data_IF_805819757072
#
_entry.id   IF_805819757072
#
_cell.length_a   1.000
_cell.length_b   1.000
_cell.length_c   1.000
_cell.angle_alpha   90.00
_cell.angle_beta   90.00
_cell.angle_gamma   90.00
#
_symmetry.space_group_name_H-M   'P 1'
#
loop_
_entity.id
_entity.type
_entity.pdbx_description
1 polymer ?
#
# COMPACT_ATOMS: atom_id res chain seq x y z
N UNK A 1 2.43 12.98 -5.89
CA UNK A 1 3.83 13.45 -5.52
C UNK A 1 4.24 12.73 -3.97
N UNK A 2 5.30 12.71 -3.30
CA UNK A 2 6.05 12.31 -1.94
C UNK A 2 5.46 12.95 -0.76
N UNK A 3 5.36 12.32 -0.02
CA UNK A 3 4.64 12.90 1.47
C UNK A 3 3.09 13.10 1.47
N UNK A 4 2.35 12.79 0.61
CA UNK A 4 1.32 14.21 -0.18
C UNK A 4 0.06 13.89 1.53
N UNK A 5 0.27 12.29 2.12
CA UNK A 5 -0.95 12.46 2.96
C UNK A 5 -0.24 11.84 3.92
N UNK A 6 1.10 12.30 4.56
CA UNK A 6 1.93 12.02 5.56
C UNK A 6 1.64 12.65 6.70
N UNK A 7 0.86 11.76 7.71
CA UNK A 7 0.84 11.90 9.22
C UNK A 7 -0.62 11.86 9.05
N UNK A 8 -1.43 11.62 8.42
CA UNK A 8 -2.87 11.89 7.87
C UNK A 8 -3.81 10.34 8.97
N UNK A 9 -3.55 10.47 10.42
CA UNK A 9 -3.81 9.60 11.31
C UNK A 9 -5.30 9.11 11.17
N UNK A 10 -6.12 9.70 10.88
CA UNK A 10 -7.17 9.78 10.47
C UNK A 10 -7.72 9.23 9.37
N UNK A 11 -6.90 8.32 8.39
CA UNK A 11 -7.21 8.21 7.04
C UNK A 11 -6.98 7.27 7.43
N UNK A 12 -8.28 5.88 6.82
CA UNK A 12 -8.78 5.12 7.19
C UNK A 12 -8.61 3.86 5.71
N UNK A 13 -8.68 4.37 4.64
CA UNK A 13 -8.77 4.04 3.16
C UNK A 13 -8.90 5.19 2.08
N UNK A 14 -7.89 4.80 1.48
CA UNK A 14 -8.02 5.32 -0.28
C UNK A 14 -8.13 4.49 -1.28
N UNK A 15 -9.14 5.41 -2.04
CA UNK A 15 -8.93 4.38 -3.81
C UNK A 15 -8.55 5.64 -4.48
N UNK A 16 -7.81 4.76 -5.21
CA UNK A 16 -6.73 5.22 -6.65
C UNK A 16 -7.41 4.80 -7.45
N UNK A 17 -8.15 6.41 -8.19
CA UNK A 17 -8.58 6.71 -9.26
C UNK A 17 -7.66 6.19 -10.70
N UNK A 18 -8.97 5.76 -11.62
CA UNK A 18 -8.52 5.10 -12.97
C UNK A 18 -6.81 5.80 -13.52
N UNK A 19 -6.56 7.12 -13.50
CA UNK A 19 -5.63 7.27 -14.54
C UNK A 19 -4.62 7.96 -13.35
N UNK A 20 -4.52 7.30 -11.79
CA UNK A 20 -3.74 7.61 -11.29
C UNK A 20 -2.44 6.90 -11.11
N UNK A 21 -0.43 7.53 -12.10
CA UNK A 21 0.19 6.38 -12.67
C UNK A 21 1.49 6.60 -11.80
N UNK A 22 1.18 7.30 -10.30
CA UNK A 22 2.64 7.27 -9.33
C UNK A 22 1.80 7.15 -8.13
N UNK A 23 2.46 7.11 -7.33
CA UNK A 23 2.25 6.86 -5.85
C UNK A 23 3.72 7.87 -5.46
N UNK A 24 3.78 8.47 -5.14
CA UNK A 24 5.00 9.40 -4.39
C UNK A 24 5.99 8.36 -2.93
N UNK A 25 7.09 8.53 -3.05
CA UNK A 25 7.58 7.92 -1.72
C UNK A 25 6.71 8.40 -0.43
N UNK A 26 6.61 7.30 0.33
CA UNK A 26 6.27 7.86 1.98
C UNK A 26 4.72 8.70 1.73
N UNK A 27 4.16 8.85 0.64
CA UNK A 27 2.85 9.24 0.53
C UNK A 27 1.71 8.91 1.50
N UNK A 28 1.84 8.01 2.24
CA UNK A 28 1.09 7.15 3.73
C UNK A 28 1.84 7.31 4.65
N UNK A 29 2.77 7.71 4.73
CA UNK A 29 3.62 7.50 5.76
C UNK A 29 2.88 7.96 7.14
N UNK A 30 3.03 7.39 8.45
CA UNK A 30 2.70 8.03 9.33
C UNK A 30 0.67 7.78 9.68
N UNK A 31 0.16 7.28 8.49
CA UNK A 31 -1.16 7.02 8.58
C UNK A 31 -1.75 6.06 9.41
N UNK A 32 -1.14 5.76 10.76
CA UNK A 32 -1.70 5.05 11.57
C UNK A 32 -2.82 4.19 11.64
N UNK A 33 -3.88 4.94 11.18
CA UNK A 33 -5.40 4.09 10.71
C UNK A 33 -5.52 3.24 9.61
N UNK A 34 -4.78 3.73 8.49
CA UNK A 34 -4.71 3.36 7.31
C UNK A 34 -4.98 1.98 7.06
N UNK A 35 -5.76 1.00 6.98
CA UNK A 35 -5.94 -0.60 6.66
C UNK A 35 -6.01 -0.77 5.54
N UNK A 36 -6.44 -0.09 4.26
CA UNK A 36 -6.39 -0.52 3.16
C UNK A 36 -6.32 0.44 2.01
N UNK A 37 -6.07 -0.15 0.77
CA UNK A 37 -6.03 0.58 -0.79
C UNK A 37 -6.99 0.33 -1.57
N UNK A 38 -7.61 0.88 -1.84
CA UNK A 38 -8.65 0.12 -2.95
C UNK A 38 -8.07 0.68 -4.56
N UNK A 39 -8.18 0.02 -5.85
CA UNK A 39 -8.23 0.89 -6.73
C UNK A 39 -9.03 0.49 -8.00
N UNK A 40 -9.50 1.97 -8.14
CA UNK A 40 -11.04 2.05 -9.31
C UNK A 40 -10.50 0.99 -10.87
N UNK A 41 -11.60 0.56 -11.24
CA UNK A 41 -11.64 0.20 -12.32
C UNK A 41 -10.83 0.68 -13.14
N UNK A 42 -10.52 0.05 -14.55
CA UNK A 42 -9.45 0.28 -15.39
C UNK A 42 -8.54 1.06 -14.78
N UNK A 43 -7.72 1.35 -13.75
CA UNK A 43 -6.71 1.64 -13.50
C UNK A 43 -5.41 0.54 -13.86
N UNK A 44 -4.82 1.92 -15.01
CA UNK A 44 -3.28 0.49 -15.58
C UNK A 44 -2.30 0.73 -14.76
N UNK A 45 -1.87 0.78 -14.01
CA UNK A 45 -0.80 1.22 -13.27
C UNK A 45 -0.47 0.46 -11.82
N UNK A 46 -1.73 0.23 -10.92
CA UNK A 46 -2.16 -0.40 -9.99
C UNK A 46 -2.37 -1.17 -9.59
N UNK A 47 -2.42 -2.34 -9.12
CA UNK A 47 -3.76 -3.13 -8.09
C UNK A 47 -3.64 -3.66 -7.21
N UNK A 48 -4.57 -3.57 -6.08
CA UNK A 48 -5.12 -4.10 -4.93
C UNK A 48 -5.21 -5.39 -4.73
N UNK A 49 -4.99 -5.69 -3.60
CA UNK A 49 -5.62 -7.39 -3.07
C UNK A 49 -4.82 -7.44 -1.56
N UNK A 50 -6.31 -7.85 -0.80
CA UNK A 50 -6.74 -7.85 0.71
C UNK A 50 -6.65 -6.69 1.09
N UNK A 51 -6.23 -5.36 0.67
CA UNK A 51 -6.07 -3.73 1.17
C UNK A 51 -4.71 -3.73 0.74
N UNK A 52 -3.75 -4.66 0.34
CA UNK A 52 -2.40 -4.13 -0.12
C UNK A 52 -2.44 -3.33 -1.21
N UNK A 53 -1.22 -2.48 -1.35
CA UNK A 53 -1.25 -1.98 -2.70
C UNK A 53 0.03 -2.83 -3.38
N UNK A 54 -0.25 -2.55 -4.94
CA UNK A 54 0.84 -3.34 -5.82
C UNK A 54 0.86 -2.60 -6.89
N UNK A 55 2.03 -2.73 -8.07
CA UNK A 55 2.02 -2.11 -9.40
C UNK A 55 0.82 -3.71 -10.20
N UNK A 56 0.26 -3.00 -11.09
CA UNK A 56 -0.58 -3.74 -12.57
C UNK A 56 -0.54 -4.91 -12.36
N UNK A 57 0.35 -5.57 -11.92
CA UNK A 57 1.06 -6.82 -12.53
C UNK A 57 1.11 -7.66 -11.41
N UNK A 58 0.78 -7.32 -10.35
CA UNK A 58 0.76 -8.39 -9.05
C UNK A 58 2.35 -8.28 -9.01
N UNK A 59 3.45 -8.08 -9.49
CA UNK A 59 4.61 -8.23 -9.17
C UNK A 59 6.00 -7.84 -8.52
N UNK A 60 5.31 -6.32 -7.93
CA UNK A 60 5.95 -5.73 -6.54
C UNK A 60 4.82 -5.22 -6.19
N UNK A 61 4.87 -5.41 -4.41
CA UNK A 61 4.28 -4.89 -3.58
C UNK A 61 5.18 -3.52 -3.36
N UNK A 62 4.38 -2.44 -3.39
CA UNK A 62 4.55 -1.03 -2.99
C UNK A 62 4.20 -0.25 -1.90
N UNK A 63 3.06 -0.66 -1.18
CA UNK A 63 2.49 -0.55 0.37
C UNK A 63 2.06 -1.20 1.00
N UNK A 64 2.06 -2.04 1.84
CA UNK A 64 1.87 -2.53 2.97
C UNK A 64 0.61 -1.17 3.80
N UNK A 65 -0.28 -1.06 4.14
CA UNK A 65 -1.05 -0.43 4.92
C UNK A 65 -0.64 -1.03 6.32
N UNK A 66 0.14 0.81 7.02
CA UNK A 66 0.13 0.51 8.48
C UNK A 66 -0.82 0.11 9.33
N UNK A 67 -1.83 0.27 9.48
CA UNK A 67 -2.93 0.15 10.20
C UNK A 67 -3.63 -1.22 10.07
N UNK A 68 -2.58 -2.25 9.01
CA UNK A 68 -3.33 -3.36 9.27
C UNK A 68 -2.77 -3.68 10.41
N UNK A 69 -3.86 -4.67 11.07
CA UNK A 69 -3.10 -5.50 12.62
C UNK A 69 -3.17 -6.48 12.50
N UNK A 70 -2.96 -6.96 11.25
CA UNK A 70 -2.54 -8.15 11.17
C UNK A 70 -0.82 -8.62 11.38
N UNK A 71 -0.69 -9.79 12.29
CA UNK A 71 0.69 -10.32 12.79
C UNK A 71 1.58 -10.85 11.44
N UNK A 72 0.87 -11.41 10.88
CA UNK A 72 1.76 -12.44 9.96
C UNK A 72 1.33 -11.97 8.14
N UNK A 73 2.47 -11.53 7.29
CA UNK A 73 1.85 -11.07 6.12
C UNK A 73 2.53 -12.34 5.27
N UNK A 74 1.65 -13.46 3.92
CA UNK A 74 2.32 -14.18 3.24
C UNK A 74 2.53 -13.25 2.10
N UNK A 75 3.04 -13.27 1.15
CA UNK A 75 3.57 -12.34 0.23
C UNK A 75 2.64 -13.23 -1.24
N UNK A 76 1.96 -12.36 -1.51
CA UNK A 76 1.06 -13.76 -2.92
C UNK A 76 1.98 -14.37 -4.12
N UNK A 77 1.30 -15.00 -4.91
CA UNK A 77 2.60 -15.81 -5.87
C UNK A 77 2.66 -14.85 -7.14
N UNK A 78 3.82 -14.81 -7.53
CA UNK A 78 3.84 -14.12 -8.02
C UNK A 78 5.11 -12.74 -7.83
N UNK A 79 4.69 -12.46 -7.10
CA UNK A 79 5.68 -10.66 -5.88
C UNK A 79 6.76 -11.31 -6.17
N UNK A 80 7.80 -10.64 -7.17
CA UNK A 80 8.90 -10.77 -7.20
C UNK A 80 10.03 -9.58 -6.74
N UNK A 81 9.29 -8.55 -6.03
CA UNK A 81 10.00 -6.95 -5.90
C UNK A 81 9.44 -6.78 -4.82
N UNK A 82 9.96 -6.47 -3.46
CA UNK A 82 9.32 -5.41 -2.44
C UNK A 82 10.25 -4.10 -2.45
N UNK A 83 8.94 -2.79 -2.70
CA UNK A 83 9.92 -1.57 -2.52
C UNK A 83 10.66 -1.29 -1.60
N UNK A 84 11.01 -0.53 -1.22
CA UNK A 84 11.93 -0.59 0.19
C UNK A 84 11.66 -0.01 1.39
N UNK A 85 10.67 0.83 0.86
CA UNK A 85 9.64 1.36 1.75
C UNK A 85 7.99 0.65 1.81
N UNK A 86 7.99 -0.31 1.18
CA UNK A 86 6.60 -1.01 1.41
C UNK A 86 6.21 -1.00 2.86
N UNK A 87 6.52 -1.60 3.70
CA UNK A 87 6.37 -2.09 5.36
C UNK A 87 6.89 -1.12 5.71
N UNK A 88 6.82 0.20 5.27
CA UNK A 88 8.08 1.65 6.44
C UNK A 88 6.18 1.99 7.66
N UNK A 89 7.23 1.69 8.77
CA UNK A 89 6.14 2.07 9.63
C UNK A 89 5.18 0.95 10.13
N UNK A 90 5.48 0.24 9.52
CA UNK A 90 4.35 -1.31 10.04
C UNK A 90 4.98 -1.55 11.44
N UNK A 91 4.16 -1.26 12.04
CA UNK A 91 3.86 -1.46 13.19
C UNK A 91 3.68 -3.27 13.84
N UNK A 92 2.68 -3.96 13.50
CA UNK A 92 2.01 -4.90 13.41
C UNK A 92 2.62 -6.21 13.42
N UNK A 93 3.03 -6.34 11.74
CA UNK A 93 3.72 -7.49 11.00
C UNK A 93 4.93 -7.99 12.01
N UNK A 94 4.89 -9.12 12.56
CA UNK A 94 5.71 -9.87 13.43
C UNK A 94 6.33 -11.16 12.37
N UNK A 95 6.11 -11.16 11.34
CA UNK A 95 6.52 -12.03 10.16
C UNK A 95 5.87 -11.73 8.93
N UNK A 96 6.45 -12.00 8.18
CA UNK A 96 6.64 -11.74 6.36
C UNK A 96 7.19 -13.56 5.84
#
# INVERSE_FOLDING_TARGET
>A
GSYAFSGCRGLTEVTLPKNLETVGDFAFSECASMKSFTVADGNGYFSSENGVLYDKKMETLLIYPIGNADTSFVLPDGVRTIRGFAFWSCLSLTKV
#
